data_IF_481480166501
#
_entry.id   IF_481480166501
#
_cell.length_a   1.000
_cell.length_b   1.000
_cell.length_c   1.000
_cell.angle_alpha   90.00
_cell.angle_beta   90.00
_cell.angle_gamma   90.00
#
_symmetry.space_group_name_H-M   'P 1'
#
loop_
_entity.id
_entity.type
_entity.pdbx_description
1 polymer ?
#
# COMPACT_ATOMS: atom_id res chain seq x y z
N UNK A 1 -0.18 32.88 -20.39
CA UNK A 1 -0.47 32.33 -19.11
C UNK A 1 -1.23 31.03 -19.09
N UNK A 2 -2.15 30.90 -19.36
CA UNK A 2 -2.77 29.56 -19.57
C UNK A 2 -1.99 28.38 -19.94
N UNK A 3 -1.21 28.31 -20.79
CA UNK A 3 0.05 27.00 -21.48
C UNK A 3 0.45 26.98 -19.65
N UNK A 4 0.82 27.93 -18.56
CA UNK A 4 1.49 27.54 -17.65
C UNK A 4 0.83 26.22 -16.79
N UNK A 5 -0.67 27.27 -16.66
CA UNK A 5 -1.49 26.77 -15.82
C UNK A 5 -1.98 25.28 -16.05
N UNK A 6 -2.02 25.07 -17.37
CA UNK A 6 -2.13 23.68 -18.11
C UNK A 6 -0.94 22.67 -17.91
N UNK A 7 0.03 23.45 -17.79
CA UNK A 7 0.95 22.20 -17.63
C UNK A 7 0.86 21.69 -15.90
N UNK A 8 0.90 22.55 -15.08
CA UNK A 8 0.29 22.72 -13.46
C UNK A 8 -0.91 21.76 -13.67
N UNK A 9 -1.76 21.73 -13.84
CA UNK A 9 -3.28 20.89 -13.60
C UNK A 9 -2.86 19.11 -14.10
N UNK A 10 -1.37 19.08 -15.47
CA UNK A 10 -1.32 18.22 -15.68
C UNK A 10 -0.61 17.71 -15.06
N UNK A 11 0.15 18.10 -14.22
CA UNK A 11 1.02 17.58 -13.44
C UNK A 11 0.84 16.68 -12.10
N UNK A 12 -0.08 17.78 -11.16
CA UNK A 12 -1.38 17.35 -10.30
C UNK A 12 -2.26 15.85 -10.57
N UNK A 13 -2.72 16.08 -11.96
CA UNK A 13 -3.60 15.02 -12.35
C UNK A 13 -2.52 13.24 -12.42
N UNK A 14 -1.24 13.20 -12.73
CA UNK A 14 -0.90 12.56 -12.84
C UNK A 14 0.38 12.13 -11.77
N UNK A 15 0.16 12.86 -10.73
CA UNK A 15 0.30 12.69 -9.29
C UNK A 15 -0.81 12.35 -8.13
N UNK A 16 -1.79 12.32 -8.71
CA UNK A 16 -3.34 12.46 -8.07
C UNK A 16 -2.97 10.51 -8.62
N UNK A 17 -3.01 10.73 -9.81
CA UNK A 17 -3.05 9.23 -10.48
C UNK A 17 -2.15 7.97 -10.11
N UNK A 18 -0.90 8.73 -9.94
CA UNK A 18 0.10 7.89 -9.06
C UNK A 18 0.33 7.19 -7.93
N UNK A 19 -0.80 8.28 -7.12
CA UNK A 19 -0.47 7.97 -5.63
C UNK A 19 -1.64 6.43 -5.54
N UNK A 20 -2.12 6.10 -6.33
CA UNK A 20 -3.29 4.97 -6.39
C UNK A 20 -2.04 3.77 -7.11
N UNK A 21 -0.98 3.88 -7.09
CA UNK A 21 -0.22 2.48 -7.71
C UNK A 21 1.20 2.62 -6.50
N UNK A 22 1.10 3.85 -5.80
CA UNK A 22 2.17 3.72 -4.68
C UNK A 22 1.98 3.27 -3.43
N UNK A 23 2.39 2.46 -3.03
CA UNK A 23 1.95 1.53 -1.44
C UNK A 23 3.42 2.15 -0.40
N UNK A 24 2.91 2.49 0.88
CA UNK A 24 4.11 2.68 2.18
C UNK A 24 3.76 0.99 2.44
N UNK A 25 4.74 -0.10 3.53
CA UNK A 25 4.84 -0.76 4.31
C UNK A 25 5.36 -0.51 5.75
N UNK A 26 5.11 -1.42 6.81
CA UNK A 26 5.88 -1.17 7.73
C UNK A 26 6.45 -2.56 7.96
N UNK A 27 7.52 -2.52 8.30
CA UNK A 27 8.30 -3.60 8.66
C UNK A 27 7.79 -4.08 10.24
N UNK A 28 6.97 -5.37 10.20
CA UNK A 28 7.00 -5.85 11.81
C UNK A 28 8.16 -6.52 12.67
N UNK A 29 9.30 -6.44 12.57
CA UNK A 29 10.83 -6.42 12.63
C UNK A 29 11.49 -5.39 13.45
N UNK A 30 11.55 -4.34 12.77
CA UNK A 30 12.30 -2.83 12.86
C UNK A 30 11.07 -1.64 12.97
N UNK A 31 10.02 -1.88 12.66
CA UNK A 31 9.23 -0.78 12.15
C UNK A 31 10.20 0.19 10.96
N UNK A 32 10.91 -0.36 10.30
CA UNK A 32 10.86 0.28 8.74
C UNK A 32 10.04 0.44 8.12
N UNK A 33 10.27 1.12 7.16
CA UNK A 33 8.89 1.79 5.92
C UNK A 33 9.71 1.75 4.86
N UNK A 34 8.83 1.00 3.98
CA UNK A 34 9.16 0.79 2.56
C UNK A 34 8.48 1.24 1.43
N UNK A 35 8.73 1.86 0.47
CA UNK A 35 8.08 2.08 -0.56
C UNK A 35 8.05 0.97 -1.56
N UNK A 36 6.48 0.32 -2.33
CA UNK A 36 6.49 -0.62 -3.27
C UNK A 36 5.27 0.30 -4.47
N UNK A 37 5.59 -0.33 -5.43
CA UNK A 37 4.91 -0.28 -6.24
C UNK A 37 3.29 -1.72 -6.21
N UNK A 38 2.00 -0.50 -5.99
CA UNK A 38 1.14 -2.31 -5.87
C UNK A 38 0.62 -2.60 -7.33
N UNK A 39 0.36 -3.78 -7.79
CA UNK A 39 -0.07 -4.42 -9.04
C UNK A 39 -1.32 -4.01 -9.38
N UNK A 40 -2.06 -3.29 -8.50
CA UNK A 40 -3.46 -2.45 -9.24
C UNK A 40 -3.80 -1.29 -8.43
N UNK A 41 -4.78 -0.78 -9.02
CA UNK A 41 -5.28 0.73 -7.85
C UNK A 41 -6.07 0.94 -7.36
N UNK A 42 -5.18 1.61 -6.11
CA UNK A 42 -6.26 1.18 -4.47
C UNK A 42 -6.07 2.76 -3.71
N UNK A 43 -7.01 3.03 -2.92
CA UNK A 43 -6.46 4.27 -2.55
C UNK A 43 -6.02 4.53 -0.89
N UNK A 44 -5.67 3.47 -0.66
CA UNK A 44 -4.87 2.83 0.77
C UNK A 44 -3.29 3.11 -0.06
N UNK A 45 -2.76 3.74 0.81
CA UNK A 45 -1.60 4.40 0.89
C UNK A 45 -0.44 3.28 1.98
N UNK A 46 -1.13 3.01 3.23
CA UNK A 46 -0.47 2.08 4.02
C UNK A 46 -0.87 1.20 4.57
N UNK A 47 0.30 0.10 4.39
CA UNK A 47 -0.12 -1.11 4.43
C UNK A 47 0.63 -1.58 5.81
N UNK A 48 0.16 -2.31 6.91
CA UNK A 48 0.83 -3.35 7.55
C UNK A 48 0.24 -4.51 8.26
N UNK A 49 0.86 -5.09 8.58
CA UNK A 49 0.37 -6.51 8.90
C UNK A 49 -0.04 -6.14 10.52
N UNK A 50 -1.41 -6.54 10.72
CA UNK A 50 -1.82 -6.79 12.14
C UNK A 50 -1.66 -7.77 13.26
N UNK A 51 -0.95 -9.03 12.38
CA UNK A 51 -0.66 -10.33 13.04
C UNK A 51 0.55 -9.83 13.60
N UNK A 52 1.61 -8.87 12.43
CA UNK A 52 3.13 -8.77 12.95
C UNK A 52 4.16 -10.32 13.09
N UNK A 53 4.44 -10.64 13.45
CA UNK A 53 4.85 -12.07 13.91
C UNK A 53 4.68 -13.13 14.85
N UNK A 54 3.48 -12.69 15.46
CA UNK A 54 2.46 -13.42 15.74
C UNK A 54 1.53 -14.65 14.97
N UNK A 55 1.95 -15.73 15.75
CA UNK A 55 0.98 -16.95 14.86
C UNK A 55 -0.29 -17.22 14.99
N UNK A 56 -0.70 -15.77 15.29
CA UNK A 56 -2.26 -16.10 15.11
C UNK A 56 -3.16 -16.43 13.92
N UNK A 57 -3.81 -17.28 14.21
CA UNK A 57 -4.89 -17.46 12.88
C UNK A 57 -5.72 -16.07 12.55
N UNK A 58 -5.76 -16.07 11.26
CA UNK A 58 -6.89 -15.03 10.36
C UNK A 58 -8.21 -14.96 11.12
N UNK A 59 -8.67 -15.90 11.86
CA UNK A 59 -10.27 -16.31 12.61
C UNK A 59 -9.68 -15.73 14.25
N UNK A 60 -8.99 -15.18 14.38
CA UNK A 60 -8.61 -15.16 15.91
C UNK A 60 -8.78 -13.62 15.99
N UNK A 61 -8.24 -12.95 15.26
CA UNK A 61 -8.34 -11.40 14.76
C UNK A 61 -10.06 -11.03 14.34
N UNK A 62 -10.03 -9.35 15.01
CA UNK A 62 -11.40 -8.81 14.28
C UNK A 62 -11.17 -8.68 13.06
N UNK A 63 -12.52 -8.88 12.32
CA UNK A 63 -13.12 -8.92 11.07
C UNK A 63 -12.40 -7.74 10.24
N UNK A 64 -11.85 -6.38 10.89
CA UNK A 64 -11.48 -5.16 10.39
C UNK A 64 -9.74 -5.01 10.33
N UNK A 65 -9.29 -6.12 11.12
CA UNK A 65 -7.62 -6.84 10.92
C UNK A 65 -7.73 -7.92 10.26
N UNK A 66 -8.42 -8.92 9.88
CA UNK A 66 -8.46 -9.44 8.49
C UNK A 66 -8.43 -9.07 7.54
N UNK A 67 -9.10 -8.07 6.88
CA UNK A 67 -8.93 -7.36 6.26
C UNK A 67 -7.84 -6.64 5.56
N UNK A 68 -7.70 -6.10 6.81
CA UNK A 68 -6.16 -5.48 6.70
C UNK A 68 -5.03 -6.25 6.49
N UNK A 69 -5.13 -7.42 7.19
CA UNK A 69 -3.90 -8.81 7.06
C UNK A 69 -4.16 -8.98 5.40
N UNK A 70 -5.43 -9.49 4.84
CA UNK A 70 -5.78 -9.95 3.42
C UNK A 70 -5.15 -8.40 2.74
N UNK A 71 -4.89 -7.33 2.90
CA UNK A 71 -4.97 -6.30 1.72
C UNK A 71 -2.88 -5.95 1.69
N UNK A 72 -2.82 -6.55 3.26
CA UNK A 72 -1.20 -7.03 3.28
C UNK A 72 -0.33 -7.93 2.70
N UNK A 73 -1.12 -8.76 2.57
CA UNK A 73 -0.76 -10.41 1.93
C UNK A 73 -0.75 -10.40 0.67
N UNK A 74 -2.05 -9.49 0.08
CA UNK A 74 -2.29 -9.25 -1.68
C UNK A 74 -1.10 -8.25 -1.94
N UNK A 75 -0.87 -6.86 -1.57
CA UNK A 75 -0.25 -6.11 -2.19
C UNK A 75 1.17 -6.09 -1.85
N UNK A 76 1.85 -6.54 -0.57
CA UNK A 76 2.99 -6.28 0.04
C UNK A 76 3.82 -7.90 -0.17
N UNK A 77 3.44 -9.32 0.60
CA UNK A 77 3.65 -10.24 0.07
C UNK A 77 3.68 -11.17 -1.22
N UNK A 78 2.96 -11.18 -2.20
CA UNK A 78 2.40 -11.96 -2.79
C UNK A 78 2.87 -10.96 -4.46
N UNK A 79 2.96 -10.15 -4.86
CA UNK A 79 3.76 -9.03 -4.86
C UNK A 79 5.42 -8.94 -5.11
N UNK A 80 6.13 -9.14 -4.13
CA UNK A 80 7.17 -9.08 -3.44
C UNK A 80 7.94 -10.41 -3.98
N UNK A 81 6.76 -11.63 -4.57
CA UNK A 81 7.69 -12.65 -5.10
C UNK A 81 8.15 -12.66 -6.35
N UNK A 82 8.93 -11.76 -6.94
CA UNK A 82 9.81 -11.71 -7.90
C UNK A 82 11.06 -12.61 -7.70
N UNK A 83 11.29 -13.78 -7.97
CA UNK A 83 12.25 -15.01 -7.28
C UNK A 83 13.84 -13.97 -7.97
#
# INVERSE_FOLDING_TARGET
MKRKTGIIILIIGILIVSKFWIGIFTHDEFGGKDIFIKHRPIWKTFFYSPRGMSDLKLSEISTEKQNEQRLFDEFVLENRKIE
#
